data_IF_683141951502
#
_entry.id   IF_683141951502
#
_cell.length_a   1.000
_cell.length_b   1.000
_cell.length_c   1.000
_cell.angle_alpha   90.00
_cell.angle_beta   90.00
_cell.angle_gamma   90.00
#
_symmetry.space_group_name_H-M   'P 1'
#
loop_
_entity.id
_entity.type
_entity.pdbx_description
1 polymer ?
#
# COMPACT_ATOMS: atom_id res chain seq x y z
N UNK A 1 6.25 -19.41 -11.63
CA UNK A 1 4.87 -20.02 -11.29
C UNK A 1 4.48 -21.01 -10.19
N UNK A 2 4.86 -20.95 -8.95
CA UNK A 2 5.19 -21.87 -7.96
C UNK A 2 3.28 -21.93 -7.39
N UNK A 3 2.83 -22.94 -8.03
CA UNK A 3 1.38 -23.61 -7.22
C UNK A 3 1.56 -23.60 -6.02
N UNK A 4 1.05 -22.94 -5.44
CA UNK A 4 1.14 -23.53 -3.80
C UNK A 4 -0.20 -23.91 -3.64
N UNK A 5 0.08 -25.11 -2.73
CA UNK A 5 -1.30 -26.11 -2.88
C UNK A 5 -2.00 -25.85 -2.29
N UNK A 6 -3.54 -26.12 -2.15
CA UNK A 6 -4.60 -26.06 -1.04
C UNK A 6 -4.07 -27.05 0.16
N UNK A 7 -3.83 -26.89 0.95
CA UNK A 7 -4.07 -27.68 1.79
C UNK A 7 -5.32 -27.94 2.66
N UNK A 8 -6.05 -28.62 2.10
CA UNK A 8 -7.95 -29.09 2.80
C UNK A 8 -7.03 -30.30 4.04
N UNK A 9 -7.49 -29.59 4.80
CA UNK A 9 -7.77 -30.72 6.19
C UNK A 9 -8.99 -30.93 6.11
N UNK A 10 -9.62 -32.22 5.88
CA UNK A 10 -10.29 -33.29 6.30
C UNK A 10 -10.18 -33.78 7.71
N UNK A 11 -10.82 -33.25 8.74
CA UNK A 11 -11.22 -33.97 9.56
C UNK A 11 -12.29 -35.20 9.46
N UNK A 12 -12.08 -36.47 9.35
CA UNK A 12 -12.99 -37.43 9.29
C UNK A 12 -13.05 -37.63 11.06
N UNK A 13 -14.29 -37.09 11.51
CA UNK A 13 -14.70 -37.41 12.93
C UNK A 13 -15.63 -38.33 12.56
N UNK A 14 -15.77 -39.55 12.59
CA UNK A 14 -17.00 -40.65 12.40
C UNK A 14 -17.82 -40.58 13.70
N UNK A 15 -19.18 -39.88 13.41
CA UNK A 15 -20.33 -40.43 14.45
C UNK A 15 -21.20 -40.92 13.41
N UNK A 16 -21.33 -42.38 13.43
CA UNK A 16 -22.23 -42.84 13.02
C UNK A 16 -23.76 -42.55 13.72
N UNK A 17 -24.59 -42.02 13.59
CA UNK A 17 -25.90 -41.06 13.80
C UNK A 17 -26.73 -40.14 13.73
N UNK A 18 -27.62 -41.01 13.12
CA UNK A 18 -29.53 -40.26 12.79
C UNK A 18 -29.05 -39.04 11.78
N UNK A 19 -29.82 -39.08 10.49
CA UNK A 19 -29.83 -38.18 9.93
C UNK A 19 -31.00 -36.86 10.28
N UNK A 20 -30.28 -36.11 10.86
CA UNK A 20 -30.95 -35.09 10.96
C UNK A 20 -30.74 -34.15 9.81
N UNK A 21 -31.44 -33.77 9.24
CA UNK A 21 -31.82 -32.59 8.40
C UNK A 21 -31.86 -31.28 9.10
N UNK A 22 -30.00 -30.88 8.58
CA UNK A 22 -29.91 -29.92 9.23
C UNK A 22 -30.34 -29.17 7.95
N UNK A 23 -31.38 -28.27 8.25
CA UNK A 23 -31.67 -27.18 7.34
C UNK A 23 -30.42 -25.82 7.39
N UNK A 24 -29.77 -25.52 6.37
CA UNK A 24 -28.41 -24.69 6.55
C UNK A 24 -29.63 -23.44 6.70
N UNK A 25 -29.04 -22.82 7.57
CA UNK A 25 -29.31 -21.58 7.66
C UNK A 25 -28.02 -21.16 7.08
N UNK A 26 -27.76 -20.72 6.10
CA UNK A 26 -27.58 -19.42 5.07
C UNK A 26 -27.54 -18.24 5.89
N UNK A 27 -27.36 -18.03 7.22
CA UNK A 27 -27.36 -16.82 7.46
C UNK A 27 -27.13 -15.95 6.86
N UNK A 28 -27.55 -15.12 6.09
CA UNK A 28 -26.94 -14.39 4.86
C UNK A 28 -26.57 -13.21 5.75
N UNK A 29 -24.81 -13.23 5.85
CA UNK A 29 -24.21 -12.29 6.21
C UNK A 29 -25.32 -10.51 6.02
N UNK A 30 -25.78 -9.78 6.69
CA UNK A 30 -26.17 -8.78 6.73
C UNK A 30 -25.00 -7.86 5.91
N UNK A 31 -24.89 -7.15 4.77
CA UNK A 31 -24.16 -6.43 4.12
C UNK A 31 -23.76 -5.64 4.78
N UNK A 32 -22.74 -5.00 5.57
CA UNK A 32 -23.00 -3.81 6.49
C UNK A 32 -22.73 -2.75 5.81
N UNK A 33 -24.22 -1.80 5.92
CA UNK A 33 -24.57 -0.24 4.95
C UNK A 33 -23.03 0.54 4.96
N UNK A 34 -22.59 -0.03 5.71
CA UNK A 34 -20.94 1.54 6.10
C UNK A 34 -19.80 0.93 5.91
N UNK A 35 -19.87 -0.88 5.64
CA UNK A 35 -18.81 -1.44 5.61
C UNK A 35 -17.68 -0.91 4.70
N UNK A 36 -16.17 -0.48 5.05
CA UNK A 36 -15.08 -0.20 4.38
C UNK A 36 -14.78 -1.05 3.21
N UNK A 37 -15.11 -0.08 2.17
CA UNK A 37 -13.91 -0.85 0.80
C UNK A 37 -12.68 -1.54 0.75
N UNK A 38 -12.39 -2.52 0.51
CA UNK A 38 -10.97 -3.07 0.40
C UNK A 38 -10.37 -2.18 -0.91
N UNK A 39 -9.23 -1.53 -0.48
CA UNK A 39 -8.57 -1.16 -1.86
C UNK A 39 -7.02 -2.20 -2.00
N UNK A 40 -7.01 -2.67 -3.09
CA UNK A 40 -6.34 -3.72 -3.45
C UNK A 40 -5.43 -3.64 -4.47
N UNK A 41 -4.31 -3.21 -4.43
CA UNK A 41 -2.77 -2.90 -5.74
C UNK A 41 -2.34 -4.09 -6.12
N UNK A 42 -2.20 -4.40 -7.14
CA UNK A 42 -1.16 -5.45 -7.87
C UNK A 42 -0.06 -4.39 -8.01
N UNK A 43 1.14 -4.59 -7.85
CA UNK A 43 2.38 -4.04 -8.60
C UNK A 43 2.58 -3.60 -9.81
N UNK A 44 2.38 -4.76 -10.91
CA UNK A 44 2.51 -4.41 -12.17
C UNK A 44 0.90 -3.72 -12.51
N UNK A 45 -0.10 -3.34 -12.07
CA UNK A 45 -0.95 -2.84 -12.43
C UNK A 45 -1.18 -1.00 -12.11
N UNK A 46 -0.08 -0.49 -11.00
CA UNK A 46 -0.08 0.69 -11.04
C UNK A 46 0.09 1.78 -11.63
N UNK A 47 -0.95 2.65 -11.67
CA UNK A 47 -1.14 3.30 -13.19
C UNK A 47 -0.40 4.83 -12.77
N UNK A 48 1.18 4.57 -13.09
CA UNK A 48 2.35 5.83 -12.66
C UNK A 48 1.76 6.72 -14.06
N UNK A 49 1.89 7.84 -13.35
CA UNK A 49 1.54 9.14 -14.18
C UNK A 49 2.98 9.96 -13.75
N UNK A 50 3.48 10.76 -14.68
CA UNK A 50 4.55 11.89 -14.21
C UNK A 50 4.40 12.98 -13.01
N UNK A 51 5.63 12.88 -12.02
CA UNK A 51 5.20 14.08 -10.86
C UNK A 51 5.01 14.62 -11.24
N UNK A 52 4.24 15.41 -10.11
CA UNK A 52 4.28 16.92 -10.25
C UNK A 52 4.85 17.54 -10.32
N UNK A 53 4.73 18.75 -11.04
CA UNK A 53 5.68 20.08 -11.31
C UNK A 53 6.60 20.33 -9.90
N UNK A 54 5.78 20.21 -9.20
CA UNK A 54 6.64 20.57 -7.50
C UNK A 54 8.26 19.50 -7.96
N UNK A 55 8.26 18.61 -8.68
CA UNK A 55 9.18 17.89 -8.63
C UNK A 55 9.97 17.90 -9.78
N UNK A 56 11.39 17.78 -9.63
CA UNK A 56 12.13 17.69 -10.88
C UNK A 56 11.66 16.66 -12.23
N UNK A 57 11.60 16.43 -13.27
CA UNK A 57 11.53 15.56 -14.13
C UNK A 57 11.94 14.25 -14.02
N UNK A 58 11.09 13.36 -14.36
CA UNK A 58 11.82 12.07 -14.85
C UNK A 58 10.94 10.84 -13.37
N UNK A 59 10.86 11.86 -12.45
CA UNK A 59 9.90 11.41 -11.45
C UNK A 59 8.34 10.87 -11.59
N UNK A 60 8.32 9.26 -11.14
CA UNK A 60 6.15 8.61 -11.65
C UNK A 60 6.05 8.83 -10.03
N UNK A 61 4.47 9.33 -10.36
CA UNK A 61 3.53 8.61 -9.27
C UNK A 61 2.42 8.48 -9.17
N UNK A 62 1.90 8.04 -8.05
CA UNK A 62 0.68 7.10 -8.44
C UNK A 62 -0.17 6.97 -6.93
N UNK A 63 -1.33 7.90 -6.87
CA UNK A 63 -2.15 8.30 -5.75
C UNK A 63 -3.01 6.76 -5.79
N UNK A 64 -3.04 6.45 -4.54
CA UNK A 64 -3.33 4.97 -4.19
C UNK A 64 -4.63 5.37 -3.51
N UNK A 65 -4.67 6.56 -2.54
CA UNK A 65 -6.09 6.89 -1.51
C UNK A 65 -5.79 8.10 -1.31
N UNK A 66 -7.18 8.88 -1.46
CA UNK A 66 -7.24 10.03 -1.42
C UNK A 66 -6.60 11.26 -2.09
N UNK A 67 -6.26 12.91 -1.76
CA UNK A 67 -5.95 13.50 -2.89
C UNK A 67 -4.98 14.20 -2.34
N UNK A 68 -3.61 14.29 -2.73
CA UNK A 68 -2.85 15.03 -1.87
C UNK A 68 -3.03 17.01 -2.12
N UNK A 69 -3.53 17.12 -2.91
CA UNK A 69 -4.07 18.89 -3.06
C UNK A 69 -5.08 18.74 -2.15
N UNK A 70 -5.63 18.15 -1.53
CA UNK A 70 -6.54 18.44 -0.46
C UNK A 70 -6.72 18.01 1.44
N UNK A 71 -7.33 18.45 1.98
CA UNK A 71 -7.58 18.17 3.39
C UNK A 71 -8.16 16.90 3.31
N UNK A 72 -7.58 15.67 4.38
CA UNK A 72 -7.33 14.21 4.84
C UNK A 72 -6.51 13.87 4.75
N UNK A 73 -6.24 12.55 4.86
CA UNK A 73 -5.09 11.22 4.53
C UNK A 73 -5.03 10.92 3.09
N UNK A 74 -3.82 10.97 2.67
CA UNK A 74 -3.70 10.16 1.22
C UNK A 74 -2.59 9.24 1.04
N UNK A 75 -2.78 8.55 0.51
CA UNK A 75 -1.46 7.66 -0.04
C UNK A 75 -0.98 7.39 -1.28
N UNK A 76 0.09 7.55 -1.54
CA UNK A 76 0.65 7.55 -2.99
C UNK A 76 2.08 6.25 -2.69
N UNK A 77 2.67 6.31 -4.27
CA UNK A 77 3.68 5.57 -4.64
C UNK A 77 4.45 6.49 -5.08
N UNK A 78 5.81 7.53 -5.22
CA UNK A 78 6.55 7.65 -5.41
C UNK A 78 7.18 6.71 -6.18
N UNK A 79 8.10 6.69 -7.70
CA UNK A 79 8.91 6.26 -8.10
C UNK A 79 10.16 6.75 -8.91
N UNK A 80 11.50 7.02 -8.09
CA UNK A 80 12.37 8.19 -8.97
C UNK A 80 13.50 7.10 -9.57
N UNK A 81 13.99 7.52 -10.30
CA UNK A 81 15.41 7.06 -10.45
C UNK A 81 16.19 7.08 -10.09
N UNK A 82 17.66 6.32 -10.34
CA UNK A 82 18.94 6.44 -9.25
C UNK A 82 19.30 7.95 -9.50
N UNK A 83 19.76 8.29 -8.56
CA UNK A 83 20.60 9.67 -8.26
C UNK A 83 19.58 11.13 -8.41
N UNK A 84 18.37 10.65 -8.34
CA UNK A 84 17.42 11.55 -8.05
C UNK A 84 17.44 12.49 -7.23
N UNK A 85 17.49 13.74 -6.67
CA UNK A 85 17.17 14.49 -6.05
C UNK A 85 16.13 15.33 -5.88
N UNK A 86 15.22 14.57 -4.46
CA UNK A 86 13.82 15.82 -4.12
C UNK A 86 14.34 17.33 -3.36
N UNK A 87 14.46 18.21 -4.18
CA UNK A 87 14.90 19.58 -3.43
C UNK A 87 14.46 19.69 -1.89
N UNK A 88 14.84 20.50 -1.17
CA UNK A 88 14.65 20.81 0.32
C UNK A 88 13.41 21.88 0.26
N UNK A 89 12.19 21.28 1.49
CA UNK A 89 11.11 20.91 1.03
C UNK A 89 10.54 21.28 2.29
N UNK A 90 9.04 21.62 2.95
CA UNK A 90 8.22 21.39 4.15
C UNK A 90 7.56 20.85 4.07
N UNK A 91 6.72 20.33 5.11
CA UNK A 91 5.16 19.70 5.16
C UNK A 91 4.70 20.22 6.74
N UNK A 92 3.31 20.85 5.57
CA UNK A 92 2.52 21.47 6.71
C UNK A 92 1.94 20.41 7.39
N UNK A 93 1.90 18.77 7.05
CA UNK A 93 1.26 17.76 7.51
C UNK A 93 2.41 16.43 7.71
N UNK A 94 2.09 15.77 8.62
CA UNK A 94 3.04 14.20 8.86
C UNK A 94 3.02 13.73 7.69
N UNK A 95 4.17 13.25 7.05
CA UNK A 95 4.61 12.90 6.48
C UNK A 95 4.82 10.96 6.59
N UNK A 96 4.53 10.12 6.10
CA UNK A 96 5.23 8.93 6.39
C UNK A 96 5.59 8.35 5.05
N UNK A 97 7.04 7.63 5.07
CA UNK A 97 7.74 6.65 4.30
C UNK A 97 8.23 5.58 4.57
N UNK A 98 7.66 5.10 3.39
CA UNK A 98 8.44 3.11 3.44
C UNK A 98 8.90 3.26 2.22
N UNK A 99 9.96 2.39 2.29
CA UNK A 99 11.18 2.32 1.17
C UNK A 99 10.11 0.88 0.95
N UNK A 100 10.26 0.55 -0.55
CA UNK A 100 9.53 -0.75 -1.06
C UNK A 100 11.00 -1.50 -1.97
N UNK A 101 11.97 -0.28 -2.15
CA UNK A 101 13.06 -0.94 -3.37
C UNK A 101 13.92 0.35 -3.46
N UNK A 102 15.15 -0.14 -3.16
CA UNK A 102 16.03 0.41 -3.09
C UNK A 102 16.94 1.45 -1.82
N UNK A 103 17.49 2.55 -2.05
CA UNK A 103 17.68 3.52 -0.89
C UNK A 103 17.35 4.52 -0.53
N UNK A 104 16.67 5.63 -0.01
CA UNK A 104 16.62 6.95 0.11
C UNK A 104 17.32 7.14 1.12
N UNK A 105 18.52 8.39 0.90
CA UNK A 105 19.19 9.06 1.66
C UNK A 105 17.99 9.94 2.21
N UNK A 106 17.63 10.34 3.56
CA UNK A 106 16.87 11.12 3.82
C UNK A 106 17.76 12.36 4.95
N UNK A 107 17.75 13.90 4.44
CA UNK A 107 17.80 14.87 5.42
C UNK A 107 17.03 15.36 5.94
N UNK A 108 17.15 16.22 7.19
CA UNK A 108 16.40 17.17 7.19
C UNK A 108 16.84 18.42 7.86
N UNK A 109 16.23 19.28 7.71
CA UNK A 109 16.86 21.01 8.47
C UNK A 109 16.69 22.09 7.13
N UNK A 110 16.99 23.22 7.25
CA UNK A 110 16.78 24.25 6.34
C UNK A 110 17.30 24.15 4.95
N UNK A 111 18.49 23.34 4.74
CA UNK A 111 19.11 23.08 3.15
C UNK A 111 19.62 21.26 3.19
N UNK A 112 19.61 21.20 1.88
CA UNK A 112 19.95 20.02 1.08
C UNK A 112 21.18 19.79 1.55
N UNK A 113 21.70 19.27 2.22
CA UNK A 113 23.30 18.66 3.16
C UNK A 113 23.10 16.85 2.65
N UNK A 114 24.01 16.54 1.46
CA UNK A 114 24.04 15.38 1.50
C UNK A 114 24.85 14.78 2.43
N UNK A 115 25.64 15.28 3.58
CA UNK A 115 26.97 14.94 4.16
C UNK A 115 25.88 14.92 5.97
N UNK A 116 24.55 15.34 5.70
CA UNK A 116 23.41 15.23 7.10
C UNK A 116 22.36 14.67 6.54
N UNK A 117 22.67 13.53 5.72
CA UNK A 117 21.36 12.06 5.74
C UNK A 117 21.47 10.77 6.34
N UNK A 118 20.24 10.58 6.85
CA UNK A 118 19.81 9.00 7.03
C UNK A 118 19.79 8.18 6.12
N UNK A 119 20.71 6.64 5.69
CA UNK A 119 19.93 5.89 4.40
C UNK A 119 18.73 5.18 4.89
N UNK A 120 17.92 4.93 4.44
CA UNK A 120 16.23 4.21 4.91
C UNK A 120 16.51 2.99 3.46
N UNK A 121 16.87 2.05 3.53
CA UNK A 121 16.69 0.60 2.40
C UNK A 121 15.81 0.44 2.99
N UNK A 122 15.34 -0.73 1.98
CA UNK A 122 14.02 -1.54 1.76
C UNK A 122 14.91 -2.59 2.76
#
# INVERSE_FOLDING_TARGET
MRRMAAVVFVVLCGVAGRSVLRTSLAAGQKKNPGGGSWALYVPGEIAWKAGPESLAPGAKVAILEGDPSKDGFFTMRLLLPDGYRVASHWHPKVERLTIISGTLNLGTGDRFDTTATRALPA
#
